data_IF_036453212667
#
_entry.id   IF_036453212667
#
_cell.length_a   1.000
_cell.length_b   1.000
_cell.length_c   1.000
_cell.angle_alpha   90.00
_cell.angle_beta   90.00
_cell.angle_gamma   90.00
#
_symmetry.space_group_name_H-M   'P 1'
#
loop_
_entity.id
_entity.type
_entity.pdbx_description
1 polymer ?
#
# COMPACT_ATOMS: atom_id res chain seq x y z
N UNK A 1 -24.79 18.13 1.10
CA UNK A 1 -25.08 16.81 1.03
C UNK A 1 -24.36 15.85 1.48
N UNK A 2 -24.61 15.08 2.62
CA UNK A 2 -24.01 14.04 3.16
C UNK A 2 -23.28 13.35 2.38
N UNK A 3 -23.44 13.12 1.56
CA UNK A 3 -23.25 11.86 0.67
C UNK A 3 -21.82 12.61 -0.24
N UNK A 4 -21.94 13.49 -0.43
CA UNK A 4 -20.59 14.06 -1.22
C UNK A 4 -19.94 14.62 -0.18
N UNK A 5 -20.33 14.94 0.86
CA UNK A 5 -19.00 15.39 2.13
C UNK A 5 -18.37 13.74 2.54
N UNK A 6 -18.99 12.47 2.30
CA UNK A 6 -18.60 11.31 2.45
C UNK A 6 -17.38 10.69 1.14
N UNK A 7 -17.81 11.29 0.17
CA UNK A 7 -17.62 11.25 -1.22
C UNK A 7 -15.79 11.69 -0.81
N UNK A 8 -15.95 13.08 -0.64
CA UNK A 8 -15.08 13.59 -0.32
C UNK A 8 -13.90 13.08 0.88
N UNK A 9 -14.46 13.27 1.62
CA UNK A 9 -13.55 12.37 2.99
C UNK A 9 -13.00 10.90 2.62
N UNK A 10 -13.79 10.28 1.70
CA UNK A 10 -13.33 8.77 0.94
C UNK A 10 -12.14 9.16 -0.35
N UNK A 11 -11.77 10.26 -0.93
CA UNK A 11 -11.02 10.73 -1.55
C UNK A 11 -9.87 11.52 -0.75
N UNK A 12 -10.04 11.94 0.73
CA UNK A 12 -9.19 12.82 1.43
C UNK A 12 -8.05 11.13 1.82
N UNK A 13 -8.86 10.17 2.38
CA UNK A 13 -8.28 8.91 3.05
C UNK A 13 -7.42 8.28 1.57
N UNK A 14 -7.97 7.99 0.30
CA UNK A 14 -7.27 7.74 -0.81
C UNK A 14 -6.08 8.00 -1.21
N UNK A 15 -6.24 9.95 -0.96
CA UNK A 15 -4.57 10.75 -0.68
C UNK A 15 -3.78 10.72 0.22
N UNK A 16 -4.14 10.02 1.36
CA UNK A 16 -3.78 9.68 2.31
C UNK A 16 -2.57 8.34 2.57
N UNK A 17 -3.11 7.48 2.04
CA UNK A 17 -2.94 5.89 1.13
C UNK A 17 -1.92 6.19 0.09
N UNK A 18 -2.08 6.60 -1.09
CA UNK A 18 -1.08 6.86 -1.66
C UNK A 18 -0.29 7.89 -1.48
N UNK A 19 -0.01 8.90 -0.30
CA UNK A 19 1.03 9.40 0.22
C UNK A 19 1.84 8.34 0.91
N UNK A 20 1.28 7.20 1.58
CA UNK A 20 1.70 6.57 2.91
C UNK A 20 2.64 5.37 1.81
N UNK A 21 2.09 4.79 0.47
CA UNK A 21 2.67 4.32 -0.11
C UNK A 21 3.69 5.27 -1.02
N UNK A 22 3.85 6.18 -1.28
CA UNK A 22 4.95 6.93 -1.92
C UNK A 22 6.07 6.71 -0.95
N UNK A 23 6.05 7.11 0.37
CA UNK A 23 6.90 7.54 1.13
C UNK A 23 7.44 6.12 1.36
N UNK A 24 6.50 4.65 1.67
CA UNK A 24 7.49 3.50 1.83
C UNK A 24 7.99 3.03 0.34
N UNK A 25 7.81 3.78 -0.57
CA UNK A 25 8.69 3.14 -1.87
C UNK A 25 9.75 3.94 -1.80
N UNK A 26 9.85 4.91 -1.60
CA UNK A 26 11.11 5.75 -1.22
C UNK A 26 12.17 5.09 -0.27
N UNK A 27 11.20 4.85 1.13
CA UNK A 27 12.03 3.74 1.92
C UNK A 27 12.86 2.62 1.45
N UNK A 28 12.40 1.81 0.72
CA UNK A 28 12.33 0.62 -0.17
C UNK A 28 13.85 0.99 -1.06
N UNK A 29 13.15 1.93 -2.15
CA UNK A 29 14.24 2.43 -2.66
C UNK A 29 15.72 2.29 -1.89
N UNK A 30 15.71 2.87 -1.02
CA UNK A 30 17.02 3.14 -0.41
C UNK A 30 17.82 1.90 0.49
N UNK A 31 17.20 0.92 0.32
CA UNK A 31 16.98 -0.64 0.90
C UNK A 31 16.86 -0.60 2.74
N UNK A 32 16.07 0.38 2.89
CA UNK A 32 16.10 0.21 4.15
C UNK A 32 14.33 -0.07 4.38
N UNK A 33 14.31 -1.19 5.22
CA UNK A 33 13.23 -2.01 5.28
C UNK A 33 12.79 -2.30 6.85
N UNK A 34 13.19 -1.37 7.47
CA UNK A 34 13.14 -0.90 9.13
C UNK A 34 11.45 -0.18 9.38
N UNK A 35 11.06 -0.08 8.55
CA UNK A 35 9.31 0.91 8.63
C UNK A 35 8.43 -0.48 8.43
N UNK A 36 8.68 -1.51 7.75
CA UNK A 36 7.70 -2.24 7.12
C UNK A 36 6.80 -2.60 7.63
N UNK A 37 7.12 -2.84 8.96
CA UNK A 37 5.61 -3.37 9.69
C UNK A 37 4.91 -2.45 10.29
N UNK A 38 5.56 -0.96 10.71
CA UNK A 38 4.79 0.14 10.63
C UNK A 38 4.01 1.04 9.55
N UNK A 39 4.29 0.29 8.40
CA UNK A 39 3.97 0.96 7.00
C UNK A 39 2.60 0.10 7.07
N UNK A 40 2.64 -1.25 7.45
CA UNK A 40 1.68 -2.78 7.06
C UNK A 40 0.51 -2.14 7.92
N UNK A 41 1.02 -1.68 9.19
CA UNK A 41 0.06 -1.24 10.30
C UNK A 41 -1.16 0.03 10.05
N UNK A 42 -0.10 0.81 9.92
CA UNK A 42 -0.89 2.42 8.61
C UNK A 42 -1.58 2.06 7.97
N UNK A 43 -1.29 0.88 6.82
CA UNK A 43 -2.40 0.76 5.58
C UNK A 43 -3.27 -0.03 6.26
N UNK A 44 -3.57 -0.80 6.94
CA UNK A 44 -4.69 -1.63 7.49
C UNK A 44 -5.53 -0.66 8.44
N UNK A 45 -5.07 -0.07 9.03
CA UNK A 45 -5.99 1.10 10.03
C UNK A 45 -6.69 2.27 8.49
N UNK A 46 -6.03 2.97 7.53
CA UNK A 46 -6.30 3.45 6.51
C UNK A 46 -7.49 2.39 5.88
N UNK A 47 -7.28 1.33 5.70
CA UNK A 47 -8.46 0.38 5.03
C UNK A 47 -9.59 0.54 5.81
N UNK A 48 -9.25 -0.13 7.19
CA UNK A 48 -10.57 0.20 7.90
C UNK A 48 -11.19 1.59 8.20
N UNK A 49 -10.63 2.76 8.00
CA UNK A 49 -11.46 3.53 8.09
C UNK A 49 -12.23 3.63 6.26
N UNK A 50 -11.50 3.56 4.92
CA UNK A 50 -12.21 3.74 3.76
C UNK A 50 -13.08 2.34 3.65
N UNK A 51 -13.34 1.24 4.98
CA UNK A 51 -14.16 0.58 4.90
C UNK A 51 -15.30 1.08 5.52
N UNK A 52 -15.01 1.66 6.52
CA UNK A 52 -16.50 2.46 7.69
C UNK A 52 -17.19 3.73 6.56
N UNK A 53 -16.22 4.74 5.87
CA UNK A 53 -16.59 5.40 5.28
C UNK A 53 -17.44 4.78 3.95
N UNK A 54 -17.24 4.07 3.15
CA UNK A 54 -17.82 2.84 2.49
C UNK A 54 -19.50 2.41 2.67
N UNK A 55 -19.06 2.22 3.43
CA UNK A 55 -20.69 1.73 4.85
C UNK A 55 -21.33 2.88 4.47
N UNK A 56 -20.90 4.04 5.19
CA UNK A 56 -21.67 5.04 5.76
C UNK A 56 -21.53 5.94 3.82
N UNK A 57 -21.50 5.46 3.25
CA UNK A 57 -21.73 5.97 1.73
C UNK A 57 -23.06 5.28 1.26
N UNK A 58 -23.11 3.91 1.70
CA UNK A 58 -24.04 3.67 0.93
C UNK A 58 -24.69 3.87 1.96
N UNK A 59 -25.02 3.78 3.29
CA UNK A 59 -26.48 4.20 3.96
C UNK A 59 -27.14 5.43 3.59
N UNK A 60 -26.43 6.24 3.22
CA UNK A 60 -26.30 7.55 3.37
C UNK A 60 -27.51 7.93 1.61
N UNK A 61 -26.86 7.10 1.26
CA UNK A 61 -27.62 7.30 -0.44
C UNK A 61 -29.01 6.19 -0.67
N UNK A 62 -28.77 5.18 0.10
CA UNK A 62 -30.09 4.44 0.30
C UNK A 62 -31.07 5.28 1.18
N UNK A 63 -30.84 5.91 1.78
CA UNK A 63 -31.71 6.63 2.60
C UNK A 63 -32.09 8.08 1.59
N UNK A 64 -31.19 8.50 0.94
CA UNK A 64 -31.41 9.90 -0.10
C UNK A 64 -32.26 9.19 -1.33
N UNK A 65 -32.22 7.67 -1.38
CA UNK A 65 -33.10 7.33 -2.73
C UNK A 65 -34.33 7.69 -2.05
N UNK A 66 -34.80 7.28 -0.72
CA UNK A 66 -36.04 6.68 -0.32
C UNK A 66 -37.27 8.22 -0.26
N UNK A 67 -35.88 9.44 0.74
CA UNK A 67 -36.67 10.55 1.16
C UNK A 67 -36.77 11.25 0.22
N UNK A 68 -36.15 11.63 -0.78
CA UNK A 68 -35.84 13.15 -1.53
C UNK A 68 -36.29 12.81 -3.15
N UNK A 69 -35.71 11.73 -3.64
CA UNK A 69 -35.75 12.02 -5.37
C UNK A 69 -34.45 12.52 -6.14
N UNK A 70 -34.43 11.90 -6.87
CA UNK A 70 -33.00 12.70 -8.07
C UNK A 70 -32.25 13.89 -7.41
N UNK A 71 -31.05 13.37 -7.73
CA UNK A 71 -29.92 14.17 -7.42
C UNK A 71 -30.35 15.39 -8.57
N UNK A 72 -29.98 16.74 -8.02
CA UNK A 72 -30.33 17.64 -9.16
C UNK A 72 -28.78 18.31 -10.09
N UNK A 73 -28.11 18.61 -10.88
CA UNK A 73 -27.70 18.66 -11.68
C UNK A 73 -26.29 19.21 -10.94
N UNK A 74 -26.42 19.90 -10.23
CA UNK A 74 -24.91 20.28 -9.65
C UNK A 74 -24.55 19.50 -8.57
N UNK A 75 -25.46 18.66 -8.04
CA UNK A 75 -25.02 17.66 -6.86
C UNK A 75 -24.65 16.46 -7.71
N UNK A 76 -25.02 15.88 -9.00
CA UNK A 76 -24.76 14.96 -10.13
C UNK A 76 -22.98 15.14 -10.36
N UNK A 77 -23.06 16.75 -11.00
CA UNK A 77 -21.38 17.00 -11.07
C UNK A 77 -20.52 16.66 -10.33
N UNK A 78 -20.87 17.38 -8.75
CA UNK A 78 -19.99 16.65 -8.18
C UNK A 78 -19.42 15.54 -7.32
N UNK A 79 -20.43 14.97 -7.42
CA UNK A 79 -20.66 13.02 -7.28
C UNK A 79 -19.84 12.82 -8.53
N UNK A 80 -19.74 13.15 -9.97
CA UNK A 80 -19.14 12.57 -11.02
C UNK A 80 -17.71 13.14 -10.42
N UNK A 81 -17.28 14.20 -10.39
CA UNK A 81 -16.10 14.59 -9.64
C UNK A 81 -15.26 14.03 -8.95
N UNK A 82 -16.08 13.74 -7.87
CA UNK A 82 -15.68 13.00 -6.61
C UNK A 82 -15.03 11.07 -7.24
N UNK A 83 -16.23 10.59 -8.17
CA UNK A 83 -15.79 9.45 -8.63
C UNK A 83 -14.42 9.57 -9.40
N UNK A 84 -14.27 10.40 -10.41
CA UNK A 84 -13.45 10.61 -10.77
C UNK A 84 -12.08 10.62 -10.10
N UNK A 85 -11.79 11.41 -9.06
CA UNK A 85 -10.78 11.44 -8.30
C UNK A 85 -10.27 10.19 -7.52
N UNK A 86 -11.29 9.65 -7.31
CA UNK A 86 -11.42 8.41 -6.36
C UNK A 86 -10.89 7.40 -7.56
N UNK A 87 -11.33 7.31 -8.60
CA UNK A 87 -10.94 6.30 -9.75
C UNK A 87 -9.42 6.31 -10.08
N UNK A 88 -8.67 7.69 -9.87
CA UNK A 88 -7.53 8.33 -10.07
C UNK A 88 -6.58 7.60 -8.62
N UNK A 89 -7.00 8.13 -8.05
CA UNK A 89 -6.21 7.28 -6.73
C UNK A 89 -6.17 5.58 -6.80
N UNK A 90 -7.36 5.35 -6.63
CA UNK A 90 -7.50 3.45 -6.93
C UNK A 90 -6.46 3.05 -7.62
N UNK A 91 -6.52 3.42 -8.87
CA UNK A 91 -5.39 3.46 -10.32
C UNK A 91 -3.96 3.20 -9.63
N UNK A 92 -3.48 4.45 -9.09
CA UNK A 92 -2.30 4.85 -8.73
C UNK A 92 -1.85 3.97 -7.30
N UNK A 93 -2.64 3.97 -6.46
CA UNK A 93 -2.55 2.79 -5.23
C UNK A 93 -1.74 1.48 -5.93
N UNK A 94 -2.84 0.88 -6.90
CA UNK A 94 -2.22 -0.36 -7.27
C UNK A 94 -1.17 -0.23 -7.99
N UNK A 95 -1.35 0.06 -8.53
CA UNK A 95 0.32 0.61 -9.53
C UNK A 95 1.47 0.94 -8.51
N UNK A 96 1.13 1.72 -7.61
CA UNK A 96 2.34 1.38 -6.46
C UNK A 96 2.68 0.19 -5.13
N UNK A 97 1.08 -0.71 -5.48
CA UNK A 97 1.54 -1.74 -4.71
C UNK A 97 2.12 -3.21 -5.40
N UNK A 98 2.06 -3.00 -6.60
CA UNK A 98 2.98 -3.27 -7.21
C UNK A 98 4.49 -3.27 -7.34
N UNK A 99 4.43 -2.02 -7.46
CA UNK A 99 5.90 -1.45 -7.16
C UNK A 99 6.59 -1.78 -5.81
N UNK A 100 5.86 -2.16 -4.49
CA UNK A 100 6.19 -2.45 -3.77
C UNK A 100 6.51 -3.57 -3.15
N UNK A 101 5.61 -4.41 -3.57
CA UNK A 101 5.32 -6.08 -3.87
C UNK A 101 7.24 -6.24 -4.36
N UNK A 102 7.75 -5.66 -6.11
CA UNK A 102 8.63 -5.87 -6.64
C UNK A 102 10.10 -5.82 -5.49
N UNK A 103 10.12 -4.24 -5.05
CA UNK A 103 11.01 -3.91 -4.09
C UNK A 103 10.82 -4.99 -2.82
N UNK A 104 10.00 -5.49 -2.23
CA UNK A 104 10.52 -6.60 -1.51
C UNK A 104 11.08 -7.77 -1.66
N UNK A 105 10.74 -8.38 -2.75
CA UNK A 105 10.79 -9.56 -3.64
C UNK A 105 12.24 -9.57 -4.15
N UNK A 106 12.80 -8.28 -4.73
CA UNK A 106 14.10 -7.65 -5.25
C UNK A 106 14.92 -8.31 -4.01
N UNK A 107 14.84 -7.51 -2.90
CA UNK A 107 15.33 -7.42 -1.52
C UNK A 107 15.29 -9.19 -1.09
N UNK A 108 14.25 -9.60 -0.55
CA UNK A 108 14.47 -11.26 -0.48
C UNK A 108 15.37 -11.61 -1.35
N UNK A 109 15.54 -11.76 -2.62
CA UNK A 109 16.11 -12.35 -3.37
C UNK A 109 17.78 -12.08 -3.13
N UNK A 110 17.91 -10.73 -3.33
CA UNK A 110 19.34 -10.26 -2.75
C UNK A 110 20.05 -10.71 -1.64
N UNK A 111 18.93 -10.82 -0.31
CA UNK A 111 19.34 -11.56 1.03
C UNK A 111 19.31 -13.11 0.43
N UNK A 112 19.19 -14.10 0.20
CA UNK A 112 19.07 -15.26 -0.21
C UNK A 112 20.32 -15.78 -1.17
N UNK A 113 20.71 -14.76 -1.87
CA UNK A 113 21.54 -15.21 -2.66
C UNK A 113 23.11 -14.27 -1.71
N UNK A 114 22.97 -13.51 -0.73
CA UNK A 114 23.90 -13.17 0.13
C UNK A 114 24.15 -14.44 0.91
N UNK A 115 23.30 -14.92 1.49
CA UNK A 115 23.51 -16.15 2.51
C UNK A 115 24.11 -17.51 1.96
N UNK A 116 23.24 -17.72 0.68
CA UNK A 116 24.04 -19.11 -0.10
C UNK A 116 25.65 -18.72 -0.26
N UNK A 117 26.34 -17.18 -0.54
CA UNK A 117 27.72 -16.89 -0.66
C UNK A 117 28.15 -17.02 0.44
N UNK A 118 27.82 -16.88 1.54
CA UNK A 118 28.43 -17.27 2.82
C UNK A 118 28.45 -18.65 3.16
N UNK A 119 27.40 -19.23 3.32
CA UNK A 119 26.99 -20.40 3.04
C UNK A 119 28.76 -21.05 2.32
N UNK A 120 28.47 -20.82 1.40
CA UNK A 120 29.86 -21.25 0.41
C UNK A 120 31.11 -20.93 0.87
N UNK A 121 31.44 -20.09 1.45
CA UNK A 121 32.49 -19.11 1.72
C UNK A 121 33.18 -20.03 3.02
N UNK A 122 32.24 -20.28 3.84
CA UNK A 122 31.84 -20.89 4.93
C UNK A 122 32.56 -22.45 4.77
N UNK A 123 32.28 -23.09 4.09
CA UNK A 123 32.79 -24.46 3.39
C UNK A 123 33.75 -24.24 2.92
N UNK A 124 34.34 -23.40 2.08
CA UNK A 124 35.51 -23.08 1.58
C UNK A 124 36.50 -23.27 2.67
N UNK A 125 36.36 -22.29 3.27
CA UNK A 125 37.51 -22.05 4.66
C UNK A 125 37.71 -23.24 5.76
N UNK A 126 36.59 -24.13 5.45
CA UNK A 126 36.66 -25.17 6.68
C UNK A 126 37.65 -26.60 5.64
N UNK A 127 37.54 -26.62 4.15
CA UNK A 127 38.04 -27.38 3.90
C UNK A 127 39.91 -26.81 3.94
N UNK A 128 40.71 -25.74 4.44
CA UNK A 128 41.52 -25.02 4.55
C UNK A 128 42.28 -25.55 6.10
N UNK A 129 41.22 -25.88 6.99
CA UNK A 129 41.72 -26.17 8.15
C UNK A 129 42.26 -27.41 8.55
N UNK A 130 42.41 -28.53 7.13
CA UNK A 130 43.23 -30.11 7.13
C UNK A 130 44.06 -29.37 5.60
N UNK A 131 45.15 -29.71 5.61
CA UNK A 131 46.31 -30.40 6.69
C UNK A 131 47.70 -30.01 6.58
N UNK A 132 48.05 -29.91 8.07
CA UNK A 132 49.30 -29.37 8.65
C UNK A 132 49.34 -29.69 9.75
N UNK A 133 49.42 -31.19 9.49
CA UNK A 133 49.53 -32.45 10.83
C UNK A 133 50.18 -33.64 9.69
N UNK A 134 51.14 -33.54 9.66
CA UNK A 134 52.03 -34.70 8.71
C UNK A 134 53.39 -34.39 8.14
N UNK A 135 54.34 -33.86 9.30
CA UNK A 135 56.24 -33.81 9.22
C UNK A 135 56.45 -34.77 10.31
#
# INVERSE_FOLDING_TARGET
>A
MRLIQLLNEKNHFLEKFYSLNEGQIQELQTGSFDGIERFYNQREDLLKILKYVDNEIHKSHSTHKDVSGLFDSTQKTQIRECLRVKESYVKRILEQDLTVLGLIDEAKSQIIRELQDIQKSKTALAGYKSPAAGL
#
